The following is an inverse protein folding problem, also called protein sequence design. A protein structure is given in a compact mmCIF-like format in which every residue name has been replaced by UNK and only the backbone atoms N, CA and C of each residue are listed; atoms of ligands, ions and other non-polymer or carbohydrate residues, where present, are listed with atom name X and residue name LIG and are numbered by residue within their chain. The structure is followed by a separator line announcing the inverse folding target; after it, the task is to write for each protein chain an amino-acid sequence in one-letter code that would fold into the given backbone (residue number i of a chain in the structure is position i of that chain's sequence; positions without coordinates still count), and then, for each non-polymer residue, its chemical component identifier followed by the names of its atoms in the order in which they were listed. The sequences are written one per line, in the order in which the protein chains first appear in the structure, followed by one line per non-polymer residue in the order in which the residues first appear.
data_IF_900688348327
#
_entry.id   IF_900688348327
#
_cell.length_a   1.000
_cell.length_b   1.000
_cell.length_c   1.000
_cell.angle_alpha   90.00
_cell.angle_beta   90.00
_cell.angle_gamma   90.00
#
_symmetry.space_group_name_H-M   'P 1'
#
loop_
_entity.id
_entity.type
_entity.pdbx_description
1 polymer ?
#
# COMPACT_ATOMS: atom_id res chain seq x y z
N UNK A 1 -26.47 21.56 28.29
CA UNK A 1 -26.51 19.94 27.90
C UNK A 1 -25.53 19.52 28.79
N UNK A 2 -25.34 18.77 29.31
CA UNK A 2 -24.23 18.02 30.26
C UNK A 2 -23.08 17.05 29.41
N UNK A 3 -22.40 17.08 28.55
CA UNK A 3 -21.60 16.39 27.66
C UNK A 3 -21.17 15.26 28.58
N UNK A 4 -21.23 14.00 28.17
CA UNK A 4 -20.95 12.67 29.11
C UNK A 4 -19.30 12.95 29.42
N UNK A 5 -18.27 12.50 30.71
CA UNK A 5 -17.27 12.04 30.55
C UNK A 5 -16.33 11.47 29.60
N UNK A 6 -17.14 10.07 29.16
CA UNK A 6 -16.72 9.36 28.18
C UNK A 6 -16.34 9.61 26.60
N UNK A 7 -17.44 10.81 26.47
CA UNK A 7 -17.50 11.49 25.08
C UNK A 7 -16.20 12.68 25.13
N UNK A 8 -16.56 13.42 26.34
CA UNK A 8 -14.57 14.16 26.52
C UNK A 8 -13.43 13.82 26.36
N UNK A 9 -13.47 12.15 27.24
CA UNK A 9 -12.05 11.62 27.14
C UNK A 9 -11.94 11.45 26.04
N UNK A 10 -13.59 10.47 25.20
CA UNK A 10 -12.84 9.88 23.83
C UNK A 10 -12.52 11.30 22.61
N UNK A 11 -12.87 12.06 22.67
CA UNK A 11 -12.39 13.51 21.55
C UNK A 11 -10.82 13.48 22.11
N UNK A 12 -10.86 14.50 23.26
CA UNK A 12 -9.38 14.58 23.72
C UNK A 12 -8.17 13.37 23.28
N UNK A 13 -8.87 12.45 22.91
CA UNK A 13 -7.28 10.82 22.55
C UNK A 13 -7.79 11.49 21.05
N UNK A 14 -8.63 10.99 20.59
CA UNK A 14 -8.40 11.58 19.12
C UNK A 14 -8.09 12.96 18.88
N UNK A 15 -7.74 13.99 19.42
CA UNK A 15 -7.16 15.05 19.32
C UNK A 15 -5.60 14.60 19.49
N UNK A 16 -5.43 14.32 20.55
CA UNK A 16 -3.85 13.65 20.67
C UNK A 16 -3.08 13.07 20.01
N UNK A 17 -4.02 11.93 19.38
CA UNK A 17 -3.65 10.79 18.06
C UNK A 17 -3.61 11.90 16.76
N UNK A 18 -4.28 12.56 16.80
CA UNK A 18 -4.13 13.84 15.47
C UNK A 18 -3.01 14.80 15.56
N UNK A 19 -2.82 14.64 17.00
CA UNK A 19 -1.58 15.92 16.83
C UNK A 19 -0.24 15.33 16.51
N UNK A 20 -0.12 13.37 17.09
CA UNK A 20 1.00 12.55 17.35
C UNK A 20 1.11 12.57 15.72
N UNK A 21 0.26 12.54 14.96
CA UNK A 21 0.69 11.95 13.93
C UNK A 21 1.06 13.12 12.91
N UNK A 22 0.71 14.32 13.54
CA UNK A 22 1.20 15.62 12.60
C UNK A 22 2.93 15.93 12.78
N UNK A 23 2.97 15.67 14.38
CA UNK A 23 4.19 16.08 14.88
C UNK A 23 4.68 14.74 13.83
N UNK A 24 4.93 13.43 14.15
CA UNK A 24 5.73 12.63 13.18
C UNK A 24 5.74 12.71 11.83
N UNK A 25 4.86 13.26 11.33
CA UNK A 25 4.59 13.70 9.93
C UNK A 25 5.75 14.68 9.50
N UNK A 26 6.10 15.74 10.60
CA UNK A 26 7.09 16.62 10.57
C UNK A 26 8.35 16.46 10.38
N UNK A 27 8.01 15.12 11.30
CA UNK A 27 9.76 14.48 12.03
C UNK A 27 9.75 13.93 10.75
N UNK A 28 9.40 13.50 9.86
CA UNK A 28 9.43 12.24 8.98
C UNK A 28 10.06 13.25 7.51
N UNK A 29 9.27 14.00 7.61
CA UNK A 29 9.78 15.57 6.25
C UNK A 29 11.21 16.26 6.72
N UNK A 30 11.26 16.40 7.94
CA UNK A 30 12.63 17.02 8.58
C UNK A 30 14.06 16.13 8.24
N UNK A 31 13.63 14.81 8.30
CA UNK A 31 14.65 13.67 8.07
C UNK A 31 14.70 13.45 6.64
N UNK A 32 13.70 13.35 5.88
CA UNK A 32 14.16 13.08 4.70
C UNK A 32 15.09 14.62 3.94
N UNK A 33 14.60 16.12 4.21
CA UNK A 33 15.89 16.72 4.45
C UNK A 33 16.67 16.84 4.94
N UNK A 34 17.40 16.13 5.73
CA UNK A 34 18.64 16.26 6.58
C UNK A 34 18.61 17.40 7.38
N UNK A 35 17.46 18.04 8.10
CA UNK A 35 17.32 18.57 9.13
C UNK A 35 17.11 18.11 10.91
N UNK A 36 17.32 17.00 11.13
CA UNK A 36 16.75 16.86 12.34
C UNK A 36 17.89 17.27 13.05
N UNK A 37 18.29 17.97 13.81
CA UNK A 37 18.90 18.16 14.69
C UNK A 37 18.80 17.40 16.18
N UNK A 38 20.11 17.44 17.11
CA UNK A 38 20.03 16.63 18.88
C UNK A 38 18.66 17.17 19.37
N UNK A 39 18.42 18.66 19.45
CA UNK A 39 17.49 18.58 20.01
C UNK A 39 16.04 18.66 19.50
N UNK A 40 15.44 18.08 18.21
CA UNK A 40 14.73 17.56 17.58
C UNK A 40 14.85 16.16 18.16
N UNK A 41 15.46 14.79 18.23
CA UNK A 41 15.87 13.95 18.62
C UNK A 41 15.60 13.71 19.97
N UNK A 42 16.01 14.86 21.08
CA UNK A 42 15.55 14.56 22.30
C UNK A 42 14.09 14.89 22.62
N UNK A 43 12.89 15.36 21.76
CA UNK A 43 11.55 15.89 21.70
C UNK A 43 11.15 14.49 21.09
N UNK A 44 12.04 14.30 20.02
CA UNK A 44 11.38 12.74 19.45
C UNK A 44 11.31 11.22 20.53
N UNK A 45 12.07 11.39 21.01
CA UNK A 45 12.64 10.20 21.98
C UNK A 45 11.47 10.30 23.59
N UNK A 46 11.00 11.83 23.82
CA UNK A 46 10.26 11.98 25.03
C UNK A 46 9.17 11.58 24.41
N UNK A 47 8.26 11.93 22.60
CA UNK A 47 7.34 11.78 22.75
C UNK A 47 7.36 10.22 22.26
N UNK A 48 7.64 9.58 21.89
CA UNK A 48 7.54 8.33 21.73
C UNK A 48 7.83 7.33 22.84
N UNK A 49 8.07 7.86 23.75
CA UNK A 49 7.86 7.30 25.59
C UNK A 49 6.32 7.41 25.61
N UNK A 50 5.52 8.08 24.96
CA UNK A 50 3.91 8.12 25.22
C UNK A 50 3.27 7.50 25.32
N UNK A 51 2.76 6.69 25.93
CA UNK A 51 1.96 5.62 25.76
C UNK A 51 0.63 5.82 26.38
N UNK A 52 -0.14 5.61 24.47
CA UNK A 52 -1.36 5.41 24.41
C UNK A 52 -2.61 4.38 24.86
N UNK A 53 -2.17 3.37 26.05
CA UNK A 53 -2.71 2.09 26.29
C UNK A 53 -3.81 2.73 27.19
N UNK A 54 -3.47 3.65 27.78
CA UNK A 54 -4.31 4.38 28.91
C UNK A 54 -5.44 4.81 28.82
N UNK A 55 -7.02 3.62 29.00
CA UNK A 55 -8.26 4.44 29.48
C UNK A 55 -9.18 4.55 28.02
N UNK A 56 -8.93 4.80 26.45
CA UNK A 56 -9.43 5.13 25.30
C UNK A 56 -10.55 4.01 24.88
N UNK A 57 -11.50 3.92 24.21
CA UNK A 57 -12.10 3.71 23.00
C UNK A 57 -10.89 4.31 21.81
N UNK A 58 -10.16 3.55 21.08
CA UNK A 58 -9.28 3.19 20.25
C UNK A 58 -10.56 4.12 18.95
N UNK A 59 -9.95 5.32 18.67
CA UNK A 59 -10.33 5.85 17.51
C UNK A 59 -9.11 5.20 16.36
N UNK A 60 -9.70 4.58 15.46
CA UNK A 60 -9.19 3.42 14.51
C UNK A 60 -8.41 4.12 13.55
N UNK A 61 -8.86 5.03 12.92
CA UNK A 61 -7.81 5.58 11.78
C UNK A 61 -6.82 6.23 12.19
N UNK A 62 -6.63 6.88 13.55
CA UNK A 62 -5.55 7.72 13.31
C UNK A 62 -4.54 7.00 14.55
N UNK A 63 -5.25 6.28 15.80
CA UNK A 63 -4.30 5.14 16.39
C UNK A 63 -3.27 4.25 15.20
N UNK A 64 -4.07 3.35 14.01
CA UNK A 64 -3.19 3.24 13.58
C UNK A 64 -1.83 3.67 12.73
N UNK A 65 -2.32 4.94 12.38
CA UNK A 65 -1.34 5.98 11.48
C UNK A 65 -0.13 5.99 12.65
N UNK A 66 -0.97 6.43 13.58
CA UNK A 66 0.72 6.84 14.40
C UNK A 66 1.39 5.41 14.79
N UNK A 67 0.47 4.33 15.23
CA UNK A 67 1.85 3.28 15.83
C UNK A 67 2.69 2.92 14.92
N UNK A 68 1.60 3.38 13.13
CA UNK A 68 3.27 2.74 11.90
C UNK A 68 4.07 3.84 11.86
N UNK A 69 3.60 5.54 12.19
CA UNK A 69 3.98 6.49 11.83
C UNK A 69 5.87 6.30 13.64
N UNK A 70 4.90 6.09 14.68
CA UNK A 70 5.91 5.68 16.14
C UNK A 70 7.53 4.42 15.85
N UNK A 71 6.61 3.41 15.02
CA UNK A 71 7.53 2.62 14.77
C UNK A 71 8.36 2.89 13.39
N UNK A 72 8.28 3.53 12.63
CA UNK A 72 9.37 3.90 11.33
C UNK A 72 9.95 5.04 11.62
N UNK A 73 9.84 5.69 12.84
CA UNK A 73 10.70 6.93 13.07
C UNK A 73 11.77 6.00 14.46
N UNK A 74 11.45 5.55 15.18
CA UNK A 74 11.51 4.21 16.18
C UNK A 74 13.23 3.91 15.47
N UNK A 75 12.78 3.10 14.19
CA UNK A 75 13.62 2.31 13.70
C UNK A 75 14.36 3.09 12.59
N UNK A 76 14.14 3.59 12.03
CA UNK A 76 14.65 4.46 11.22
C UNK A 76 15.92 5.61 11.60
N UNK A 77 15.25 6.32 12.43
CA UNK A 77 15.47 7.50 12.93
C UNK A 77 16.27 7.68 14.31
N UNK A 78 16.12 6.94 15.36
CA UNK A 78 15.87 7.03 16.45
C UNK A 78 17.33 5.84 16.57
N UNK A 79 16.61 4.44 16.73
CA UNK A 79 18.08 3.46 16.25
C UNK A 79 18.80 3.22 14.99
N UNK A 80 18.78 4.10 13.78
CA UNK A 80 19.65 4.83 12.57
C UNK A 80 19.57 3.52 12.02
N UNK A 81 18.53 2.70 11.47
CA UNK A 81 18.95 1.24 10.40
C UNK A 81 18.63 2.00 9.02
N UNK A 82 18.73 1.11 8.34
CA UNK A 82 18.25 1.53 6.99
C UNK A 82 17.51 0.61 6.49
N UNK A 83 16.79 1.29 5.68
CA UNK A 83 15.46 0.77 4.71
C UNK A 83 15.77 -0.43 3.95
N UNK A 84 17.04 -0.69 3.64
CA UNK A 84 17.46 -1.97 2.91
C UNK A 84 17.38 -2.88 4.08
N UNK A 85 17.95 -2.43 5.34
CA UNK A 85 17.60 -3.82 6.65
C UNK A 85 16.58 -4.25 6.67
N UNK A 86 15.20 -4.04 5.72
CA UNK A 86 13.74 -4.52 6.21
C UNK A 86 13.82 -5.59 4.74
N UNK A 87 13.65 -6.77 4.64
CA UNK A 87 12.61 -7.41 3.64
C UNK A 87 11.14 -6.89 3.09
N UNK A 88 11.40 -6.23 1.64
CA UNK A 88 10.31 -5.77 1.79
C UNK A 88 8.93 -6.20 1.39
N UNK A 89 9.02 -7.83 0.99
CA UNK A 89 7.73 -8.55 0.66
C UNK A 89 7.59 -9.17 2.41
N UNK A 90 7.87 -9.23 3.32
CA UNK A 90 7.98 -8.83 4.87
C UNK A 90 7.81 -8.01 5.83
N UNK A 91 7.60 -6.67 5.16
CA UNK A 91 7.08 -5.36 5.48
C UNK A 91 5.95 -5.40 6.76
N UNK A 92 4.97 -6.49 6.80
CA UNK A 92 3.77 -6.51 7.31
C UNK A 92 4.46 -7.15 8.77
N UNK A 93 5.31 -8.36 8.61
CA UNK A 93 6.04 -8.95 9.29
C UNK A 93 6.73 -8.55 10.25
N UNK A 94 7.47 -7.25 9.53
CA UNK A 94 8.76 -6.76 10.20
C UNK A 94 7.16 -5.41 11.23
N UNK A 95 6.36 -4.80 10.67
CA UNK A 95 6.01 -3.70 11.53
C UNK A 95 5.03 -4.41 12.57
N UNK A 96 4.70 -5.86 12.48
CA UNK A 96 3.63 -6.34 13.28
C UNK A 96 4.69 -7.06 14.60
N UNK A 97 5.97 -7.31 14.23
CA UNK A 97 7.21 -7.86 15.40
C UNK A 97 7.27 -6.36 16.56
N UNK A 98 7.16 -5.35 15.62
CA UNK A 98 7.49 -4.32 16.40
C UNK A 98 6.35 -3.85 17.46
N UNK A 99 4.90 -3.78 17.20
CA UNK A 99 3.56 -3.62 17.49
C UNK A 99 3.90 -4.88 18.95
N UNK A 100 3.93 -5.90 18.52
CA UNK A 100 4.05 -6.88 19.68
C UNK A 100 4.78 -7.08 20.72
N UNK A 101 5.79 -6.26 20.51
CA UNK A 101 7.30 -5.38 21.77
C UNK A 101 6.11 -4.68 22.58
N UNK A 102 4.89 -3.86 21.89
CA UNK A 102 4.44 -2.34 22.75
C UNK A 102 2.97 -2.72 22.78
N UNK A 103 2.68 -4.02 22.41
CA UNK A 103 1.31 -3.88 22.50
C UNK A 103 1.07 -5.04 23.10
N UNK A 104 -0.36 -5.27 23.73
CA UNK A 104 -1.10 -6.82 24.17
C UNK A 104 -2.42 -6.51 24.11
N UNK A 105 -3.54 -7.76 24.25
CA UNK A 105 -4.56 -7.79 24.47
C UNK A 105 -5.46 -7.04 23.06
N UNK A 106 -6.39 -6.06 23.79
CA UNK A 106 -7.56 -5.68 22.42
C UNK A 106 -6.54 -4.44 21.84
N UNK A 107 -5.65 -4.08 22.27
CA UNK A 107 -4.59 -3.08 21.43
C UNK A 107 -3.51 -3.86 20.10
N UNK A 108 -3.07 -4.83 20.60
CA UNK A 108 -2.36 -5.57 19.74
C UNK A 108 -3.60 -6.44 18.68
N UNK A 109 -4.53 -6.89 19.28
CA UNK A 109 -5.41 -7.20 18.41
C UNK A 109 -5.94 -6.43 17.12
N UNK A 110 -6.24 -5.04 17.66
CA UNK A 110 -6.90 -3.87 17.08
C UNK A 110 -5.42 -3.69 15.91
N UNK A 111 -4.58 -3.28 16.35
CA UNK A 111 -3.48 -3.05 15.52
C UNK A 111 -3.07 -3.49 14.42
N UNK A 112 -2.83 -4.98 14.79
CA UNK A 112 -2.56 -6.41 14.09
C UNK A 112 -3.72 -6.80 12.78
N UNK A 113 -5.12 -6.33 13.19
CA UNK A 113 -6.33 -6.35 12.32
C UNK A 113 -6.31 -5.10 11.23
N UNK A 114 -5.34 -3.73 11.75
CA UNK A 114 -5.60 -2.29 10.98
C UNK A 114 -4.60 -3.01 10.44
N UNK A 115 -3.34 -3.40 10.41
CA UNK A 115 -2.14 -3.70 9.39
C UNK A 115 -2.50 -4.54 8.11
N UNK A 116 -3.56 -5.54 8.67
CA UNK A 116 -4.18 -6.89 7.53
C UNK A 116 -5.00 -5.79 6.44
N UNK A 117 -5.85 -4.65 7.14
CA UNK A 117 -7.13 -4.05 6.54
C UNK A 117 -6.03 -2.66 5.71
N UNK A 118 -4.99 -2.60 5.90
CA UNK A 118 -4.30 -1.52 5.51
C UNK A 118 -3.90 -1.81 3.98
N UNK A 119 -3.47 -2.95 4.08
CA UNK A 119 -2.48 -3.39 3.32
C UNK A 119 -3.92 -4.10 1.97
N UNK A 120 -4.78 -4.76 2.39
CA UNK A 120 -6.27 -4.96 1.71
C UNK A 120 -6.39 -3.66 0.97
N UNK A 121 -6.60 -2.33 1.51
CA UNK A 121 -7.13 -1.43 1.70
C UNK A 121 -6.69 -0.61 0.20
N UNK A 122 -5.03 -0.71 0.58
CA UNK A 122 -3.85 0.11 -0.63
C UNK A 122 -4.08 -1.05 -1.98
N UNK A 123 -4.48 -2.35 -1.82
CA UNK A 123 -4.34 -3.17 -2.73
C UNK A 123 -2.65 -3.33 -3.06
N UNK A 124 -2.31 -3.77 -1.86
CA UNK A 124 -0.79 -4.27 -2.09
C UNK A 124 -1.06 -5.30 -2.32
N UNK A 125 -1.30 -6.52 -1.84
CA UNK A 125 -1.80 -8.12 -1.87
C UNK A 125 -0.32 -8.15 -1.21
N UNK A 126 0.46 -7.99 -0.66
CA UNK A 126 1.67 -8.19 0.01
C UNK A 126 1.58 -9.52 0.29
N UNK A 127 2.86 -10.82 0.20
CA UNK A 127 3.10 -11.92 0.48
C UNK A 127 2.83 -12.27 1.74
N UNK A 128 3.08 -12.05 2.87
CA UNK A 128 3.09 -11.72 4.20
C UNK A 128 1.76 -11.64 4.87
N UNK A 129 0.96 -11.31 3.95
CA UNK A 129 -0.16 -10.94 4.49
C UNK A 129 -1.26 -12.24 4.61
N UNK A 130 -1.55 -13.16 4.23
CA UNK A 130 -2.33 -14.75 4.30
C UNK A 130 -1.95 -15.15 5.46
N UNK A 131 -0.66 -15.24 5.70
CA UNK A 131 0.12 -15.93 6.39
C UNK A 131 -0.45 -15.24 8.48
N UNK A 132 0.10 -13.32 8.09
CA UNK A 132 -0.31 -12.94 9.60
C UNK A 132 -1.46 -13.05 9.87
N UNK A 133 -2.95 -13.21 8.94
CA UNK A 133 -3.97 -13.49 9.33
C UNK A 133 -4.37 -14.77 9.87
N UNK A 134 -4.13 -16.04 9.34
CA UNK A 134 -3.90 -17.11 9.81
C UNK A 134 -3.41 -17.18 11.48
N UNK A 135 -2.05 -16.61 11.56
CA UNK A 135 -1.54 -16.42 13.01
C UNK A 135 -2.77 -15.20 13.80
N UNK A 136 -3.07 -14.15 13.15
CA UNK A 136 -4.24 -13.50 13.92
C UNK A 136 -5.68 -14.26 14.27
N UNK A 137 -5.53 -15.15 13.26
CA UNK A 137 -7.00 -16.24 13.50
C UNK A 137 -6.59 -17.05 14.90
N UNK A 138 -5.80 -17.62 14.86
CA UNK A 138 -5.03 -18.55 16.08
C UNK A 138 -4.93 -17.94 17.43
N UNK A 139 -4.32 -16.34 17.45
CA UNK A 139 -4.28 -15.53 18.58
C UNK A 139 -5.47 -14.94 19.09
N UNK A 140 -6.24 -14.41 18.53
CA UNK A 140 -7.79 -14.01 18.47
C UNK A 140 -8.90 -14.18 18.39
N UNK A 141 -9.22 -16.27 18.22
CA UNK A 141 -10.00 -16.40 17.56
C UNK A 141 -12.08 -16.07 18.06
N UNK A 142 -11.88 -15.07 18.70
CA UNK A 142 -13.21 -14.54 19.19
C UNK A 142 -13.06 -13.56 18.13
N UNK A 143 -12.02 -12.73 17.76
CA UNK A 143 -11.98 -11.28 16.93
C UNK A 143 -13.24 -11.27 15.93
N UNK A 144 -14.37 -10.46 15.97
CA UNK A 144 -15.03 -9.76 15.26
C UNK A 144 -14.16 -9.35 13.75
N UNK A 145 -13.02 -8.89 13.69
CA UNK A 145 -12.50 -8.41 12.41
C UNK A 145 -11.66 -9.95 11.45
N UNK A 146 -12.04 -11.13 12.41
CA UNK A 146 -12.00 -12.44 11.14
C UNK A 146 -13.13 -12.20 10.35
N UNK A 147 -14.53 -12.48 10.37
CA UNK A 147 -15.47 -12.12 9.44
C UNK A 147 -15.04 -11.16 8.94
N UNK A 148 -14.63 -9.82 9.09
CA UNK A 148 -14.19 -8.76 7.75
C UNK A 148 -13.12 -8.90 7.08
N UNK A 149 -12.41 -9.49 7.65
CA UNK A 149 -10.57 -9.63 6.62
C UNK A 149 -11.11 -11.05 5.60
N UNK A 150 -11.68 -11.55 6.26
CA UNK A 150 -11.63 -13.28 5.82
C UNK A 150 -11.91 -13.04 3.82
N UNK A 151 -12.83 -12.23 3.52
CA UNK A 151 -12.81 -12.38 1.94
C UNK A 151 -12.00 -11.90 1.25
N UNK A 152 -11.27 -11.02 1.95
CA UNK A 152 -10.12 -10.07 1.01
C UNK A 152 -8.90 -10.71 1.07
N UNK A 153 -8.80 -11.67 2.59
CA UNK A 153 -7.84 -12.42 2.27
C UNK A 153 -7.88 -13.71 1.57
N UNK A 154 -9.13 -14.23 1.14
CA UNK A 154 -9.21 -15.08 -0.52
C UNK A 154 -9.01 -14.77 -1.19
N UNK A 155 -8.60 -13.39 -1.97
CA UNK A 155 -8.32 -12.84 -2.50
C UNK A 155 -7.40 -12.60 -2.80
N UNK A 156 -6.27 -12.41 -2.05
CA UNK A 156 -4.95 -11.97 -1.37
C UNK A 156 -4.31 -13.82 -1.95
N UNK A 157 -4.93 -14.60 -1.40
CA UNK A 157 -4.31 -16.21 -1.75
C UNK A 157 -4.70 -16.35 -3.20
N UNK A 158 -6.00 -15.81 -3.92
CA UNK A 158 -5.62 -15.96 -4.88
C UNK A 158 -4.93 -15.22 -6.15
N UNK A 159 -4.84 -14.22 -5.29
CA UNK A 159 -3.55 -13.14 -6.22
C UNK A 159 -2.35 -13.67 -6.42
N UNK A 160 -1.81 -14.29 -5.21
CA UNK A 160 -0.45 -15.09 -5.15
C UNK A 160 -0.40 -16.47 -6.42
N UNK A 161 -1.42 -17.10 -6.47
CA UNK A 161 -1.52 -18.52 -7.28
C UNK A 161 -2.04 -18.31 -8.54
N UNK A 162 -2.04 -17.23 -9.19
CA UNK A 162 -2.80 -16.86 -10.49
C UNK A 162 -1.59 -17.12 -11.62
N UNK A 163 -2.21 -17.94 -12.55
CA UNK A 163 -1.41 -17.81 -13.48
C UNK A 163 -0.94 -17.15 -14.66
N UNK A 164 0.19 -17.12 -14.35
CA UNK A 164 0.92 -15.95 -15.57
C UNK A 164 0.51 -16.11 -17.19
N UNK A 165 -0.59 -17.34 -17.43
CA UNK A 165 -0.94 -17.32 -19.35
C UNK A 165 -1.82 -16.96 -19.64
N UNK A 166 -2.05 -16.12 -20.48
CA UNK A 166 -3.09 -15.91 -21.66
C UNK A 166 -2.99 -15.55 -22.91
N UNK A 167 -3.74 -15.82 -24.12
CA UNK A 167 -3.97 -15.67 -25.34
C UNK A 167 -4.01 -13.93 -25.55
N UNK A 168 -4.48 -13.17 -24.61
CA UNK A 168 -5.07 -12.00 -25.04
C UNK A 168 -4.35 -11.22 -24.17
N UNK A 169 -3.35 -11.49 -23.50
CA UNK A 169 -2.63 -10.21 -22.95
C UNK A 169 -1.01 -10.65 -23.29
N UNK A 170 -0.48 -9.50 -23.88
CA UNK A 170 1.05 -9.33 -24.69
C UNK A 170 1.25 -8.62 -23.65
N UNK A 171 2.77 -9.05 -22.87
CA UNK A 171 3.44 -8.74 -22.59
C UNK A 171 4.69 -8.20 -23.19
N UNK A 172 4.87 -6.84 -23.57
CA UNK A 172 6.38 -6.03 -24.47
C UNK A 172 7.62 -6.26 -23.78
N UNK A 173 8.33 -6.53 -24.84
CA UNK A 173 10.09 -6.50 -24.05
C UNK A 173 10.44 -5.30 -23.44
N UNK A 174 11.33 -5.37 -22.05
CA UNK A 174 11.70 -4.31 -21.48
C UNK A 174 13.05 -3.63 -22.27
N UNK A 175 13.84 -4.25 -22.56
CA UNK A 175 15.08 -4.25 -23.11
C UNK A 175 14.97 -3.09 -24.23
N UNK A 176 14.51 -2.78 -24.76
CA UNK A 176 14.45 -1.07 -26.02
C UNK A 176 13.86 -0.12 -24.90
N UNK A 177 15.00 0.57 -25.06
CA UNK A 177 15.04 2.03 -24.24
C UNK A 177 14.07 2.97 -25.23
N UNK A 178 12.76 2.73 -24.57
CA UNK A 178 11.41 3.84 -25.29
C UNK A 178 11.88 5.22 -24.72
N UNK A 179 11.73 6.91 -25.28
CA UNK A 179 12.25 7.71 -25.34
C UNK A 179 10.96 8.41 -24.79
N UNK A 180 9.77 8.39 -25.59
CA UNK A 180 8.83 9.33 -25.49
C UNK A 180 7.70 8.09 -26.15
N UNK A 181 6.29 8.42 -25.99
CA UNK A 181 5.23 7.67 -26.38
C UNK A 181 5.00 7.99 -27.92
N UNK A 182 5.69 8.27 -28.66
CA UNK A 182 5.38 7.91 -30.11
C UNK A 182 5.55 6.60 -30.32
N UNK A 183 7.58 6.31 -29.53
CA UNK A 183 8.09 5.21 -29.96
C UNK A 183 7.57 4.23 -29.55
N UNK A 184 6.65 4.32 -28.24
CA UNK A 184 6.08 2.96 -27.49
C UNK A 184 4.77 2.71 -28.64
N UNK A 185 4.10 3.57 -29.02
CA UNK A 185 2.82 3.27 -29.97
C UNK A 185 3.37 3.28 -31.59
N UNK A 186 4.83 2.90 -31.95
CA UNK A 186 4.87 2.95 -33.01
C UNK A 186 4.77 1.79 -33.29
N UNK A 187 4.72 0.49 -33.18
CA UNK A 187 4.59 -0.94 -33.50
C UNK A 187 2.73 -0.60 -33.97
N UNK A 188 2.11 0.32 -33.61
CA UNK A 188 0.30 -0.01 -33.46
C UNK A 188 0.05 1.19 -35.10
N UNK A 189 1.01 1.68 -35.58
CA UNK A 189 0.91 2.90 -36.69
C UNK A 189 -0.27 2.34 -37.69
N UNK A 190 -1.57 3.22 -37.98
CA UNK A 190 -2.58 3.03 -38.66
C UNK A 190 -3.64 2.49 -38.04
N UNK A 191 -3.54 2.32 -36.43
CA UNK A 191 -4.98 1.93 -35.75
C UNK A 191 -4.98 2.72 -34.84
N UNK A 192 -6.03 2.81 -34.24
CA UNK A 192 -6.45 3.70 -32.93
C UNK A 192 -5.67 2.77 -31.97
N UNK A 193 -5.02 3.53 -31.07
CA UNK A 193 -4.50 2.97 -29.52
C UNK A 193 -5.18 4.04 -28.77
N UNK A 194 -5.67 2.59 -27.66
CA UNK A 194 -6.19 3.11 -26.06
C UNK A 194 -4.72 3.05 -25.68
N UNK A 195 -4.42 4.14 -24.82
CA UNK A 195 -3.51 3.87 -23.54
C UNK A 195 -4.15 4.26 -22.55
N UNK A 196 -3.37 3.02 -21.60
CA UNK A 196 -3.75 3.34 -19.81
C UNK A 196 -2.86 3.46 -19.71
N UNK A 197 -2.56 4.62 -18.30
CA UNK A 197 -1.59 5.02 -17.69
C UNK A 197 -1.54 4.22 -16.21
N UNK A 198 -0.77 3.57 -15.62
CA UNK A 198 -1.02 2.92 -14.51
C UNK A 198 0.18 2.21 -13.59
N UNK A 199 -0.35 1.89 -12.00
CA UNK A 199 1.11 1.39 -11.31
C UNK A 199 1.05 0.50 -10.73
N UNK A 200 0.78 -0.37 -10.02
CA UNK A 200 0.83 -1.24 -8.92
C UNK A 200 0.47 -0.92 -7.55
N UNK A 201 0.89 0.86 -7.13
CA UNK A 201 0.64 1.72 -6.39
C UNK A 201 -0.30 2.50 -6.66
N UNK A 202 -1.45 2.45 -7.88
CA UNK A 202 -2.17 3.35 -7.98
C UNK A 202 -3.63 2.15 -7.83
N UNK A 203 -4.23 2.63 -6.18
CA UNK A 203 -5.46 2.36 -5.78
C UNK A 203 -6.55 2.65 -7.20
N UNK A 204 -7.07 3.90 -7.11
CA UNK A 204 -8.02 4.50 -8.26
C UNK A 204 -7.81 3.65 -9.66
N UNK A 205 -6.69 3.12 -10.39
CA UNK A 205 -6.40 3.17 -11.62
C UNK A 205 -7.02 1.15 -11.82
N UNK A 206 -6.78 0.54 -10.39
CA UNK A 206 -7.05 -0.79 -9.89
C UNK A 206 -8.90 -0.82 -9.97
N UNK A 207 -9.59 -0.05 -9.09
CA UNK A 207 -10.72 0.32 -9.11
C UNK A 207 -11.48 -0.06 -10.66
N UNK A 208 -10.49 0.87 -11.81
CA UNK A 208 -11.28 0.99 -12.67
C UNK A 208 -10.82 0.05 -13.63
N UNK A 209 -10.19 -0.68 -13.28
CA UNK A 209 -10.03 -2.40 -13.83
C UNK A 209 -11.33 -2.91 -14.09
N UNK A 210 -11.96 -3.02 -12.97
CA UNK A 210 -13.40 -3.72 -12.98
C UNK A 210 -14.15 -2.95 -14.54
N UNK A 211 -13.61 -1.96 -15.23
CA UNK A 211 -14.40 -1.75 -15.95
C UNK A 211 -13.95 -2.11 -17.53
N UNK A 212 -12.72 -2.68 -17.45
CA UNK A 212 -11.78 -2.57 -18.50
C UNK A 212 -12.76 -3.73 -19.87
N UNK A 213 -13.78 -4.78 -19.12
CA UNK A 213 -14.86 -5.51 -19.77
C UNK A 213 -15.94 -4.91 -20.24
N UNK A 214 -16.23 -4.00 -19.80
CA UNK A 214 -17.18 -3.38 -20.37
C UNK A 214 -16.42 -2.19 -21.41
N UNK A 215 -15.92 -1.95 -20.92
CA UNK A 215 -15.18 -0.77 -22.09
C UNK A 215 -14.74 -1.57 -23.57
N UNK A 216 -13.95 -2.42 -23.69
CA UNK A 216 -13.86 -3.67 -24.56
C UNK A 216 -15.36 -4.30 -25.53
N UNK A 217 -16.04 -4.58 -24.55
CA UNK A 217 -17.78 -5.40 -25.43
C UNK A 217 -17.70 -3.48 -25.94
N UNK A 218 -18.13 -2.60 -25.64
CA UNK A 218 -18.72 -1.11 -25.97
C UNK A 218 -17.64 -0.75 -27.31
N UNK A 219 -16.51 -1.13 -27.50
CA UNK A 219 -15.51 -0.69 -28.97
C UNK A 219 -15.65 -1.90 -29.52
N UNK A 220 -16.33 -2.85 -29.45
CA UNK A 220 -15.65 -4.53 -29.95
C UNK A 220 -15.89 -4.11 -31.51
N UNK A 221 -16.88 -3.34 -32.12
CA UNK A 221 -16.32 -3.28 -33.48
C UNK A 221 -15.49 -2.25 -33.74
N UNK A 222 -14.99 -1.47 -33.33
CA UNK A 222 -13.64 -0.51 -33.52
C UNK A 222 -12.44 -1.22 -33.80
N UNK A 223 -11.39 -1.25 -34.35
CA UNK A 223 -10.25 -1.62 -34.33
C UNK A 223 -9.13 -1.36 -34.02
N UNK A 224 -9.36 -1.57 -31.87
CA UNK A 224 -8.56 -0.82 -30.91
C UNK A 224 -7.68 -1.58 -30.69
N UNK A 225 -6.04 -0.72 -30.40
CA UNK A 225 -5.19 -1.33 -29.92
C UNK A 225 -5.50 -1.24 -28.39
N UNK A 226 -5.57 -2.05 -26.95
CA UNK A 226 -5.35 -1.71 -25.85
C UNK A 226 -3.82 -1.93 -25.30
N UNK A 227 -3.39 -0.46 -24.87
CA UNK A 227 -1.77 -0.47 -24.24
C UNK A 227 -2.05 0.10 -22.95
N UNK A 228 -1.06 -0.62 -21.82
CA UNK A 228 -1.57 -0.47 -20.92
C UNK A 228 0.29 -0.11 -20.61
N UNK A 229 0.59 0.52 -20.22
CA UNK A 229 1.93 1.66 -19.54
C UNK A 229 1.86 1.36 -18.67
N UNK A 230 2.62 0.50 -17.80
CA UNK A 230 2.82 1.08 -15.95
C UNK A 230 4.08 1.74 -16.15
N UNK A 231 3.83 2.48 -14.89
CA UNK A 231 4.84 3.68 -14.68
C UNK A 231 5.71 2.96 -13.01
N UNK A 232 5.77 1.69 -13.32
CA UNK A 232 6.17 0.70 -11.86
C UNK A 232 7.68 1.07 -12.26
N UNK A 233 8.22 0.69 -10.49
CA UNK A 233 9.88 1.09 -10.95
C UNK A 233 10.29 -0.67 -10.98
N UNK A 234 11.16 -0.92 -12.26
CA UNK A 234 11.76 -2.63 -12.07
C UNK A 234 11.79 -3.45 -11.11
N UNK A 235 11.73 -2.96 -10.09
CA UNK A 235 11.74 -3.74 -9.00
C UNK A 235 10.37 -4.52 -8.54
N UNK A 236 9.41 -3.79 -9.12
CA UNK A 236 8.01 -4.03 -9.22
C UNK A 236 7.21 -4.93 -10.21
N UNK A 237 7.96 -5.30 -10.85
CA UNK A 237 8.20 -6.00 -12.26
C UNK A 237 7.27 -7.32 -12.14
N UNK A 238 7.57 -8.13 -11.35
CA UNK A 238 6.82 -9.11 -10.95
C UNK A 238 5.17 -9.34 -10.02
N UNK A 239 5.49 -8.23 -9.72
CA UNK A 239 3.60 -8.02 -8.83
C UNK A 239 3.01 -6.84 -10.29
N UNK A 240 3.92 -6.33 -11.08
CA UNK A 240 2.98 -5.35 -11.87
C UNK A 240 2.81 -7.00 -12.96
N UNK A 241 3.37 -7.75 -13.43
CA UNK A 241 2.40 -8.67 -14.40
C UNK A 241 1.78 -9.63 -13.96
N UNK A 242 2.18 -10.00 -12.35
CA UNK A 242 0.95 -11.12 -11.48
C UNK A 242 -0.97 -10.04 -11.42
N UNK A 243 -0.58 -8.84 -11.58
CA UNK A 243 -1.92 -7.43 -11.39
C UNK A 243 -2.16 -7.68 -12.90
N UNK A 244 -1.43 -7.65 -14.20
CA UNK A 244 -1.94 -7.79 -15.47
C UNK A 244 -2.72 -9.32 -15.63
N UNK A 245 -2.19 -10.20 -15.13
CA UNK A 245 -3.47 -11.52 -14.77
C UNK A 245 -4.49 -11.82 -14.22
N UNK A 246 -4.38 -11.63 -13.34
CA UNK A 246 -5.06 -10.87 -12.09
C UNK A 246 -6.52 -10.27 -12.58
N UNK A 247 -5.94 -9.02 -13.10
CA UNK A 247 -7.00 -7.96 -13.08
C UNK A 247 -7.52 -8.20 -14.75
N UNK A 248 -7.21 -9.71 -15.81
CA UNK A 248 -7.35 -10.03 -16.95
C UNK A 248 -7.37 -8.73 -18.12
N UNK A 249 -6.25 -8.20 -17.46
CA UNK A 249 -5.87 -6.85 -18.38
C UNK A 249 -6.11 -7.37 -20.08
N UNK A 250 -6.14 -7.61 -21.15
CA UNK A 250 -6.43 -8.01 -22.44
C UNK A 250 -6.00 -7.29 -23.41
N UNK A 251 -4.93 -7.06 -23.83
CA UNK A 251 -4.16 -6.29 -24.78
C UNK A 251 -2.37 -6.13 -24.52
N UNK A 252 -1.96 -5.30 -25.10
CA UNK A 252 -0.42 -5.35 -24.56
C UNK A 252 0.16 -4.18 -23.61
N UNK A 253 1.17 -5.15 -23.18
CA UNK A 253 1.47 -4.28 -21.73
C UNK A 253 3.03 -4.25 -21.96
N UNK A 254 3.45 -2.32 -21.39
CA UNK A 254 4.53 -2.75 -21.56
C UNK A 254 4.92 -1.61 -19.80
N UNK A 255 6.23 -1.61 -19.33
CA UNK A 255 6.86 -1.06 -18.44
C UNK A 255 7.38 -0.07 -18.41
N UNK A 256 7.48 0.99 -18.12
CA UNK A 256 7.79 2.61 -18.77
C UNK A 256 9.42 2.39 -17.87
N UNK A 257 10.07 2.44 -18.76
CA UNK A 257 11.94 3.16 -18.46
C UNK A 257 12.06 4.44 -18.44
N UNK A 258 12.66 4.74 -17.49
CA UNK A 258 12.67 6.56 -16.80
C UNK A 258 12.94 7.25 -17.37
N UNK A 259 13.34 7.31 -18.56
CA UNK A 259 13.12 7.86 -19.78
C UNK A 259 11.78 8.29 -20.23
N UNK A 260 10.82 6.58 -20.95
CA UNK A 260 10.04 7.06 -20.88
C UNK A 260 8.57 7.84 -20.08
N UNK A 261 8.84 7.14 -19.00
CA UNK A 261 8.43 7.73 -17.54
C UNK A 261 8.22 9.46 -17.76
N UNK A 262 9.54 9.50 -17.40
CA UNK A 262 9.99 11.07 -17.35
C UNK A 262 9.16 11.67 -18.76
N UNK A 263 9.36 11.24 -20.03
CA UNK A 263 8.78 12.26 -20.67
C UNK A 263 7.03 12.03 -21.09
N UNK A 264 6.18 10.97 -20.20
CA UNK A 264 4.72 11.06 -19.94
C UNK A 264 4.33 12.18 -19.17
N UNK A 265 5.19 12.75 -17.92
CA UNK A 265 5.02 13.82 -17.77
C UNK A 265 5.18 15.17 -17.69
N UNK A 266 6.27 15.02 -18.79
CA UNK A 266 6.04 16.34 -19.27
C UNK A 266 5.17 17.19 -20.30
#
# INVERSE_FOLDING_TARGET
QNVSSDFIHNQSHIINCMFTHLFYKKILNLYNNRKITDEWLKEIKKQLSFDFQEGANICYSEYERMLYMNTTINYFIIEKHSPQDIDRDKINTFLLNEYKKKRTGKYLEYAWASLIYNDIFQRDFSEDIPSLYDQFCSEFPQSEFIGILSPEIEKIRQFHHIPETSNNITILPTDTILKNLEEAVHPFIGKIVYIDLWGTWCGPCQKMFAYSKALKNATKEMDIIYLYISLDRPENRDKWKKMVYYYKLEGYHLQAGITLAKSLYA
#
